data_IF_910564791566
#
_entry.id   IF_910564791566
#
_cell.length_a   1.000
_cell.length_b   1.000
_cell.length_c   1.000
_cell.angle_alpha   90.00
_cell.angle_beta   90.00
_cell.angle_gamma   90.00
#
_symmetry.space_group_name_H-M   'P 1'
#
loop_
_entity.id
_entity.type
_entity.pdbx_description
1 polymer ?
#
# COMPACT_ATOMS: atom_id res chain seq x y z
N UNK A 1 18.17 5.37 -2.97
CA UNK A 1 18.06 6.75 -3.82
C UNK A 1 16.22 6.60 -4.31
N UNK A 2 15.73 5.52 -4.59
CA UNK A 2 14.02 5.31 -4.80
C UNK A 2 13.56 5.98 -3.47
N UNK A 3 13.13 5.47 -2.52
CA UNK A 3 12.76 5.63 -1.75
C UNK A 3 12.35 7.33 -0.66
N UNK A 4 13.45 7.66 -1.16
CA UNK A 4 13.67 9.11 -0.70
C UNK A 4 13.18 10.23 -1.75
N UNK A 5 13.30 9.90 -3.36
CA UNK A 5 12.89 10.35 -4.32
C UNK A 5 10.94 10.45 -3.97
N UNK A 6 10.38 8.94 -3.59
CA UNK A 6 9.08 8.74 -3.87
C UNK A 6 8.69 9.54 -2.35
N UNK A 7 9.33 9.61 -1.47
CA UNK A 7 8.93 10.48 -0.04
C UNK A 7 9.08 11.94 -0.46
N UNK A 8 9.78 12.45 -1.08
CA UNK A 8 10.05 14.12 -1.45
C UNK A 8 9.01 13.97 -2.01
N UNK A 9 8.05 12.94 -3.43
CA UNK A 9 7.41 13.61 -4.11
C UNK A 9 5.98 13.45 -3.42
N UNK A 10 5.62 12.62 -2.49
CA UNK A 10 4.34 12.64 -1.74
C UNK A 10 4.47 13.93 -1.24
N UNK A 11 5.76 14.22 -0.37
CA UNK A 11 5.24 15.39 0.47
C UNK A 11 5.09 16.77 -0.38
N UNK A 12 5.62 17.09 -1.39
CA UNK A 12 5.35 17.75 -2.79
C UNK A 12 4.11 18.32 -2.86
N UNK A 13 3.59 16.88 -3.21
CA UNK A 13 2.27 16.81 -4.03
C UNK A 13 1.23 16.65 -2.53
N UNK A 14 1.22 16.87 -1.46
CA UNK A 14 0.41 16.56 -0.60
C UNK A 14 -0.47 15.12 -0.20
N UNK A 15 0.08 14.09 -0.77
CA UNK A 15 -0.31 12.95 -1.03
C UNK A 15 0.18 12.13 0.39
N UNK A 16 -0.79 11.42 0.99
CA UNK A 16 -0.75 10.80 2.05
C UNK A 16 0.55 9.32 2.10
N UNK A 17 1.38 8.93 2.73
CA UNK A 17 2.29 8.00 2.58
C UNK A 17 2.06 7.40 3.87
N UNK A 18 2.20 5.93 3.34
CA UNK A 18 1.91 5.11 4.51
C UNK A 18 3.49 4.23 4.53
N UNK A 19 4.37 3.34 5.58
CA UNK A 19 5.55 2.70 4.92
C UNK A 19 5.26 1.50 5.99
N UNK A 20 5.88 0.68 4.96
CA UNK A 20 5.43 -0.68 5.30
C UNK A 20 7.25 -1.75 5.24
N UNK A 21 7.37 -1.92 6.25
CA UNK A 21 8.36 -2.61 6.51
C UNK A 21 8.90 -3.88 6.21
N UNK A 22 8.23 -4.60 5.23
CA UNK A 22 8.41 -5.89 4.39
C UNK A 22 7.72 -6.03 2.41
N UNK A 23 8.40 -5.42 1.80
CA UNK A 23 7.79 -5.54 0.51
C UNK A 23 7.54 -7.02 0.14
N UNK A 24 7.78 -8.13 0.01
CA UNK A 24 6.79 -9.34 0.23
C UNK A 24 5.85 -9.25 1.05
N UNK A 25 5.53 -8.26 1.78
CA UNK A 25 4.36 -8.62 2.26
C UNK A 25 3.27 -7.50 1.88
N UNK A 26 4.08 -6.38 1.40
CA UNK A 26 3.16 -5.54 0.48
C UNK A 26 2.37 -6.18 -1.03
N UNK A 27 3.59 -6.84 -1.51
CA UNK A 27 3.38 -7.83 -2.63
C UNK A 27 1.78 -8.80 -2.69
N UNK A 28 2.20 -9.34 -1.44
CA UNK A 28 0.83 -10.56 -1.04
C UNK A 28 -0.15 -9.57 -1.25
N UNK A 29 -0.47 -8.46 -0.32
CA UNK A 29 -1.67 -7.77 0.07
C UNK A 29 -2.15 -6.70 -1.42
N UNK A 30 -1.23 -6.22 -2.45
CA UNK A 30 -1.66 -5.94 -3.66
C UNK A 30 -1.90 -7.11 -4.25
N UNK A 31 -2.04 -8.34 -4.13
CA UNK A 31 -2.52 -9.73 -5.04
C UNK A 31 -1.46 -9.67 -5.67
N UNK A 32 -0.20 -9.72 -5.72
CA UNK A 32 1.29 -9.57 -6.34
C UNK A 32 1.90 -11.57 -6.07
N UNK A 33 0.75 -11.89 -5.63
CA UNK A 33 1.18 -13.61 -5.18
C UNK A 33 0.24 -14.96 -6.18
N UNK A 34 0.73 -15.93 -6.17
CA UNK A 34 -0.04 -16.81 -6.54
C UNK A 34 -1.02 -17.20 -5.09
N UNK A 35 -2.17 -17.66 -5.45
CA UNK A 35 -2.54 -18.62 -4.58
C UNK A 35 -2.96 -20.34 -4.25
N UNK A 36 -2.38 -20.84 -3.74
CA UNK A 36 -2.19 -22.56 -3.61
C UNK A 36 -3.68 -22.87 -3.33
N UNK A 37 -4.09 -23.80 -3.60
CA UNK A 37 -5.33 -24.32 -3.58
C UNK A 37 -5.46 -24.52 -1.87
N UNK A 38 -5.13 -24.57 -1.07
CA UNK A 38 -4.98 -24.38 0.41
C UNK A 38 -5.28 -22.94 0.90
N UNK A 39 -5.35 -22.33 -0.12
CA UNK A 39 -5.29 -20.79 0.34
C UNK A 39 -3.74 -20.23 0.66
N UNK A 40 -3.30 -20.72 0.90
CA UNK A 40 -1.39 -20.29 0.65
C UNK A 40 -0.98 -19.61 -0.51
N UNK A 41 -0.38 -18.32 -0.18
CA UNK A 41 0.53 -17.46 -1.22
C UNK A 41 1.86 -18.43 -1.70
N UNK A 42 2.05 -18.15 -2.45
CA UNK A 42 2.98 -18.88 -2.79
C UNK A 42 4.09 -18.06 -4.03
N UNK A 43 5.08 -17.88 -4.48
CA UNK A 43 5.92 -17.00 -5.52
C UNK A 43 5.17 -15.74 -5.27
N UNK A 44 5.34 -15.05 -4.37
CA UNK A 44 4.82 -13.88 -3.83
C UNK A 44 6.01 -12.67 -4.47
N UNK A 45 5.34 -12.06 -5.05
CA UNK A 45 6.75 -10.81 -5.94
C UNK A 45 6.71 -9.98 -5.03
N UNK A 46 7.66 -9.18 -4.60
CA UNK A 46 7.98 -8.33 -3.68
C UNK A 46 7.41 -6.66 -4.57
N UNK A 47 6.52 -5.76 -3.53
CA UNK A 47 5.74 -4.70 -4.18
C UNK A 47 7.11 -3.78 -3.47
N UNK A 48 7.64 -3.03 -4.18
CA UNK A 48 8.49 -1.47 -3.77
C UNK A 48 7.65 0.13 -3.07
N UNK A 49 6.53 0.06 -4.51
CA UNK A 49 5.35 0.90 -3.59
C UNK A 49 4.21 0.56 -4.76
N UNK A 50 2.68 0.66 -4.01
CA UNK A 50 1.77 1.36 -4.79
C UNK A 50 1.18 2.51 -4.50
N UNK A 51 0.53 2.86 -5.60
CA UNK A 51 -0.65 4.28 -5.02
C UNK A 51 -2.32 3.53 -5.58
N UNK A 52 -2.81 3.64 -4.75
CA UNK A 52 -4.66 4.08 -4.64
C UNK A 52 -5.21 5.23 -5.63
N UNK A 53 -5.30 4.75 -7.10
CA UNK A 53 -6.08 6.05 -7.94
C UNK A 53 -7.96 6.29 -8.33
N UNK A 54 -8.48 5.12 -7.54
CA UNK A 54 -9.32 4.67 -7.55
C UNK A 54 -10.18 3.92 -6.49
N UNK A 55 -11.09 4.01 -5.15
CA UNK A 55 -11.46 3.10 -4.12
C UNK A 55 -12.27 2.43 -4.98
N UNK A 56 -12.92 2.71 -5.68
CA UNK A 56 -14.30 1.91 -6.20
C UNK A 56 -15.24 2.29 -5.22
N UNK A 57 -15.46 1.92 -4.23
CA UNK A 57 -16.60 2.18 -3.50
C UNK A 57 -16.11 2.66 -1.86
N UNK A 58 -17.19 3.43 -1.54
CA UNK A 58 -17.26 4.02 -0.60
C UNK A 58 -17.45 2.85 0.62
N UNK A 59 -16.70 2.79 1.58
CA UNK A 59 -16.41 1.60 2.53
C UNK A 59 -16.12 2.08 3.63
N UNK A 60 -16.38 1.56 4.80
CA UNK A 60 -15.63 1.76 5.91
C UNK A 60 -14.22 1.82 6.04
N UNK A 61 -13.47 0.51 5.80
CA UNK A 61 -12.32 0.57 5.19
C UNK A 61 -12.06 1.58 5.11
N UNK A 62 -12.26 3.02 3.79
CA UNK A 62 -11.82 4.17 3.31
C UNK A 62 -11.79 5.50 4.59
N UNK A 63 -12.85 5.40 5.65
CA UNK A 63 -13.12 6.13 6.94
C UNK A 63 -11.99 6.20 7.60
N UNK A 64 -11.40 4.18 8.05
CA UNK A 64 -10.67 4.51 8.74
C UNK A 64 -9.24 4.62 8.49
N UNK A 65 -8.73 4.32 7.30
CA UNK A 65 -7.83 5.25 6.58
C UNK A 65 -7.69 6.44 6.59
N UNK A 66 -8.47 7.41 6.35
CA UNK A 66 -9.00 8.35 5.93
C UNK A 66 -8.21 9.49 7.42
N UNK A 67 -8.84 8.85 8.46
CA UNK A 67 -8.86 9.07 9.77
C UNK A 67 -7.61 8.72 10.39
N UNK A 68 -7.11 7.55 10.08
CA UNK A 68 -5.28 7.35 10.30
C UNK A 68 -4.59 8.34 9.53
N UNK A 69 -4.69 9.20 8.32
CA UNK A 69 -3.85 9.97 8.10
C UNK A 69 -3.83 11.22 8.61
N UNK A 70 -5.30 11.79 9.14
CA UNK A 70 -5.89 12.82 10.07
C UNK A 70 -5.20 12.85 11.27
N UNK A 71 -4.99 11.75 12.12
CA UNK A 71 -4.61 11.59 13.60
C UNK A 71 -2.96 11.57 12.97
N UNK A 72 -2.28 11.37 11.93
CA UNK A 72 -0.68 11.30 11.39
C UNK A 72 -0.25 12.67 11.02
N UNK A 73 -0.87 13.86 10.94
CA UNK A 73 -0.59 14.96 10.42
C UNK A 73 -0.18 15.55 11.59
#
# INVERSE_FOLDING_TARGET
>A
MYVKLVEALCAEHQINLIKVDDNKKLGEWVGLCKIDREGKPRKVVGCSCVVVKDYGKESQAKDVIEEYFKCKK
#
